data_IF_095220207820
#
_entry.id   IF_095220207820
#
_cell.length_a   1.000
_cell.length_b   1.000
_cell.length_c   1.000
_cell.angle_alpha   90.00
_cell.angle_beta   90.00
_cell.angle_gamma   90.00
#
_symmetry.space_group_name_H-M   'P 1'
#
loop_
_entity.id
_entity.type
_entity.pdbx_description
1 polymer ?
#
# COMPACT_ATOMS: atom_id res chain seq x y z
N UNK A 1 -11.17 22.80 -1.64
CA UNK A 1 -9.95 22.32 -2.44
C UNK A 1 -10.01 20.70 -2.76
N UNK A 2 -10.15 19.62 -1.65
CA UNK A 2 -10.57 18.17 -1.40
C UNK A 2 -11.56 17.27 -2.74
N UNK A 3 -12.51 17.78 -2.65
CA UNK A 3 -13.44 17.43 -3.98
C UNK A 3 -12.85 17.94 -5.48
N UNK A 4 -12.37 18.84 -5.27
CA UNK A 4 -12.34 18.77 -6.90
C UNK A 4 -10.81 18.11 -7.10
N UNK A 5 -10.12 17.96 -6.16
CA UNK A 5 -9.19 16.61 -6.51
C UNK A 5 -9.33 14.86 -6.44
N UNK A 6 -10.64 14.78 -5.61
CA UNK A 6 -10.85 13.40 -5.58
C UNK A 6 -11.68 13.44 -7.13
N UNK A 7 -12.86 14.27 -7.82
CA UNK A 7 -13.53 14.06 -9.09
C UNK A 7 -11.92 14.41 -10.23
N UNK A 8 -10.74 14.97 -10.11
CA UNK A 8 -9.41 14.47 -11.08
C UNK A 8 -9.34 13.42 -10.76
N UNK A 9 -8.60 12.68 -9.66
CA UNK A 9 -8.68 11.52 -9.31
C UNK A 9 -9.35 10.37 -10.09
N UNK A 10 -10.80 10.20 -9.31
CA UNK A 10 -11.91 9.37 -10.63
C UNK A 10 -11.52 10.16 -12.16
N UNK A 11 -11.73 10.90 -12.53
CA UNK A 11 -11.76 11.27 -13.69
C UNK A 11 -10.26 10.64 -14.34
N UNK A 12 -9.11 10.63 -14.07
CA UNK A 12 -8.07 10.40 -14.58
C UNK A 12 -7.73 8.65 -14.34
N UNK A 13 -8.39 8.37 -13.08
CA UNK A 13 -8.27 6.48 -12.65
C UNK A 13 -9.50 6.13 -14.50
N UNK A 14 -10.36 6.75 -14.71
CA UNK A 14 -11.24 5.99 -15.85
C UNK A 14 -10.83 6.36 -16.91
N UNK A 15 -9.98 7.72 -17.20
CA UNK A 15 -9.44 7.82 -18.33
C UNK A 15 -8.44 6.76 -18.73
N UNK A 16 -7.50 6.67 -17.75
CA UNK A 16 -5.87 6.00 -17.79
C UNK A 16 -6.70 4.63 -17.97
N UNK A 17 -7.45 3.84 -17.34
CA UNK A 17 -7.65 2.26 -17.68
C UNK A 17 -8.18 2.17 -19.08
N UNK A 18 -9.75 3.22 -19.63
CA UNK A 18 -9.75 3.78 -20.83
C UNK A 18 -8.78 3.25 -22.18
N UNK A 19 -7.86 4.22 -22.01
CA UNK A 19 -6.46 4.40 -22.52
C UNK A 19 -5.85 3.12 -22.55
N UNK A 20 -5.69 2.18 -21.70
CA UNK A 20 -5.23 1.05 -21.49
C UNK A 20 -5.95 -0.06 -22.25
N UNK A 21 -7.05 -0.54 -21.93
CA UNK A 21 -7.89 -1.22 -23.00
C UNK A 21 -8.22 -1.09 -24.29
N UNK A 22 -7.62 0.75 -24.62
CA UNK A 22 -7.38 0.67 -26.04
C UNK A 22 -6.45 0.62 -27.06
N UNK A 23 -5.46 1.11 -25.88
CA UNK A 23 -4.15 0.36 -26.91
C UNK A 23 -4.25 -1.56 -26.47
N UNK A 24 -4.71 -2.04 -25.94
CA UNK A 24 -4.81 -3.12 -25.38
C UNK A 24 -5.16 -3.61 -26.77
N UNK A 25 -6.64 -3.29 -27.47
CA UNK A 25 -7.36 -3.44 -28.47
C UNK A 25 -6.81 -3.44 -29.57
N UNK A 26 -5.92 -1.91 -29.87
CA UNK A 26 -4.93 -1.76 -30.67
C UNK A 26 -4.04 -2.35 -31.22
N UNK A 27 -3.56 -3.03 -30.15
CA UNK A 27 -1.92 -3.68 -30.45
C UNK A 27 -2.37 -4.87 -30.46
N UNK A 28 -3.26 -5.35 -30.02
CA UNK A 28 -3.20 -6.79 -29.48
C UNK A 28 -2.64 -7.62 -29.12
N UNK A 29 -1.74 -6.64 -28.13
CA UNK A 29 -1.14 -7.25 -27.33
C UNK A 29 -0.19 -6.23 -25.82
N UNK A 30 0.08 -7.36 -24.88
CA UNK A 30 0.37 -6.12 -24.02
C UNK A 30 1.48 -5.12 -24.15
N UNK A 31 1.86 -4.45 -24.69
CA UNK A 31 2.54 -3.25 -24.80
C UNK A 31 3.50 -2.50 -23.70
N UNK A 32 4.06 -2.03 -23.67
CA UNK A 32 4.46 -0.86 -22.78
C UNK A 32 3.83 0.31 -22.88
N UNK A 33 3.29 0.36 -23.69
CA UNK A 33 2.33 1.38 -23.26
C UNK A 33 1.15 0.88 -22.33
N UNK A 34 0.61 -0.12 -22.85
CA UNK A 34 -0.21 -0.50 -21.76
C UNK A 34 -0.11 -0.87 -20.39
N UNK A 35 0.54 -0.97 -20.37
CA UNK A 35 1.71 -1.04 -18.84
C UNK A 35 1.80 0.50 -18.35
N UNK A 36 2.39 1.25 -18.97
CA UNK A 36 2.62 3.16 -18.27
C UNK A 36 1.10 2.98 -17.92
N UNK A 37 0.36 2.72 -18.54
CA UNK A 37 -1.24 3.28 -18.00
C UNK A 37 -1.41 2.72 -17.09
N UNK A 38 -1.49 1.36 -16.85
CA UNK A 38 -1.84 0.94 -15.63
C UNK A 38 -1.37 0.60 -14.47
N UNK A 39 0.19 0.84 -15.02
CA UNK A 39 1.46 1.31 -13.75
C UNK A 39 0.53 2.81 -12.88
N UNK A 40 0.43 3.70 -14.26
CA UNK A 40 -0.06 5.22 -13.39
C UNK A 40 -1.42 5.41 -12.95
N UNK A 41 -2.59 4.28 -12.83
CA UNK A 41 -3.77 4.37 -12.63
C UNK A 41 -3.46 3.80 -10.84
N UNK A 42 -2.87 3.50 -10.03
CA UNK A 42 -2.77 3.59 -9.06
C UNK A 42 -2.36 4.77 -8.07
N UNK A 43 -2.10 5.60 -9.07
CA UNK A 43 -1.74 7.22 -8.62
C UNK A 43 -2.55 7.55 -8.77
N UNK A 44 -3.61 7.76 -9.47
CA UNK A 44 -4.66 8.38 -9.44
C UNK A 44 -5.80 7.84 -9.20
N UNK A 45 -6.11 6.30 -8.72
CA UNK A 45 -6.94 5.96 -7.81
C UNK A 45 -6.94 6.51 -6.24
N UNK A 46 -5.29 6.12 -5.68
CA UNK A 46 -5.06 7.22 -4.17
C UNK A 46 -5.46 8.61 -4.48
N UNK A 47 -5.34 9.50 -5.46
CA UNK A 47 -6.22 10.29 -5.28
C UNK A 47 -7.39 10.80 -5.47
N UNK A 48 -8.21 9.82 -5.81
CA UNK A 48 -9.90 9.51 -5.57
C UNK A 48 -10.19 9.27 -4.33
N UNK A 49 -9.56 8.01 -3.85
CA UNK A 49 -9.44 7.47 -2.27
C UNK A 49 -9.10 8.63 -1.52
N UNK A 50 -7.91 9.09 -1.36
CA UNK A 50 -7.61 10.05 0.22
C UNK A 50 -8.61 11.57 0.39
N UNK A 51 -9.32 11.36 1.11
CA UNK A 51 -10.40 12.28 2.14
C UNK A 51 -9.37 13.27 2.42
N UNK A 52 -8.08 12.59 3.48
CA UNK A 52 -7.12 13.19 3.80
C UNK A 52 -6.43 13.47 3.55
N UNK A 53 -5.70 14.33 3.19
CA UNK A 53 -4.51 14.70 2.62
C UNK A 53 -3.23 14.62 4.00
N UNK A 54 -2.67 13.38 3.64
CA UNK A 54 -1.39 13.18 4.69
C UNK A 54 -0.35 13.98 4.43
N UNK A 55 -0.57 15.49 3.54
CA UNK A 55 0.36 16.17 3.45
C UNK A 55 -0.57 18.00 4.44
N UNK A 56 -1.54 17.86 5.03
CA UNK A 56 -2.41 18.96 5.25
C UNK A 56 -2.16 18.61 6.91
N UNK A 57 -0.78 18.30 7.51
CA UNK A 57 -0.27 18.30 8.85
C UNK A 57 0.59 19.70 8.60
N UNK A 58 -0.59 20.65 8.77
CA UNK A 58 -0.28 22.00 9.31
C UNK A 58 -0.01 22.01 11.21
N UNK A 59 1.08 21.94 11.54
CA UNK A 59 1.69 22.39 12.81
C UNK A 59 0.42 22.99 14.11
N UNK A 60 -0.44 21.65 14.41
CA UNK A 60 -1.11 22.33 15.93
C UNK A 60 -1.46 20.77 16.04
N UNK A 61 -0.97 20.01 17.03
CA UNK A 61 -1.17 19.27 18.36
C UNK A 61 -2.23 18.28 17.86
N UNK A 62 -1.26 17.03 17.51
CA UNK A 62 -1.03 15.67 18.04
C UNK A 62 -0.38 14.41 17.58
N UNK A 63 0.57 13.72 18.47
CA UNK A 63 0.87 12.72 17.30
C UNK A 63 0.12 11.92 16.58
N UNK A 64 0.71 11.68 15.07
CA UNK A 64 -0.50 10.44 14.70
C UNK A 64 -0.40 9.31 15.23
N UNK A 65 -1.62 8.53 15.85
CA UNK A 65 -2.11 7.59 15.86
C UNK A 65 -2.30 6.62 15.01
N UNK A 66 -1.18 6.43 14.28
CA UNK A 66 -0.51 5.44 13.31
C UNK A 66 -0.63 4.18 13.70
N UNK A 67 -1.68 3.42 13.28
CA UNK A 67 -1.97 1.57 13.63
C UNK A 67 -3.54 1.48 14.56
N UNK A 68 -4.30 1.83 14.23
CA UNK A 68 -5.47 0.71 14.81
C UNK A 68 -5.41 -0.44 14.33
N UNK A 69 -4.29 -1.58 15.01
CA UNK A 69 -3.81 -2.53 14.65
C UNK A 69 -5.66 -3.20 15.04
N UNK A 70 -6.38 -3.84 13.88
CA UNK A 70 -7.59 -4.62 14.15
C UNK A 70 -6.73 -6.19 14.44
N UNK A 71 -6.75 -6.66 15.46
CA UNK A 71 -7.14 -7.66 16.36
C UNK A 71 -6.00 -8.32 16.18
N UNK A 72 -4.71 -7.99 16.89
CA UNK A 72 -4.42 -9.35 17.94
C UNK A 72 -4.04 -9.18 19.43
N UNK A 73 -5.21 -9.95 19.85
CA UNK A 73 -5.23 -10.53 21.61
C UNK A 73 -4.05 -11.23 21.57
N UNK A 74 -2.74 -10.57 21.67
CA UNK A 74 -1.13 -11.15 21.40
C UNK A 74 -1.36 -10.62 23.46
N UNK A 75 -1.74 -11.03 24.46
CA UNK A 75 -0.79 -11.29 25.99
C UNK A 75 0.63 -11.33 25.56
N UNK A 76 1.52 -10.28 25.48
CA UNK A 76 3.06 -11.14 25.41
C UNK A 76 3.03 -11.35 27.00
N UNK A 77 3.21 -12.82 26.92
CA UNK A 77 4.01 -14.25 27.62
C UNK A 77 5.36 -13.44 27.66
N UNK A 78 5.39 -12.42 28.68
CA UNK A 78 6.50 -12.07 29.51
C UNK A 78 6.88 -13.80 30.27
N UNK A 79 8.07 -14.56 29.59
CA UNK A 79 7.73 -15.88 30.25
C UNK A 79 8.43 -17.19 29.05
N UNK A 80 8.64 -16.70 28.09
CA UNK A 80 9.28 -17.89 26.97
C UNK A 80 10.99 -17.51 27.24
N UNK A 81 11.36 -19.21 28.44
CA UNK A 81 12.68 -18.94 28.11
C UNK A 81 12.91 -19.72 27.60
N UNK A 82 13.85 -19.22 26.66
CA UNK A 82 14.06 -19.98 25.31
C UNK A 82 15.32 -21.14 25.96
N UNK A 83 14.87 -22.39 25.29
CA UNK A 83 15.45 -23.41 26.01
C UNK A 83 16.73 -23.27 25.39
N UNK A 84 18.21 -24.07 25.77
CA UNK A 84 19.47 -23.69 25.56
C UNK A 84 19.61 -24.80 23.70
N UNK A 85 20.05 -24.54 22.78
CA UNK A 85 20.19 -25.07 21.47
C UNK A 85 20.26 -26.63 21.26
N UNK A 86 21.25 -26.50 21.97
CA UNK A 86 21.82 -27.80 22.09
C UNK A 86 20.90 -29.21 22.98
N UNK A 87 20.04 -28.87 23.95
CA UNK A 87 19.32 -29.22 24.56
C UNK A 87 18.20 -29.94 23.76
N UNK A 88 17.54 -28.88 22.89
CA UNK A 88 16.71 -28.64 21.65
C UNK A 88 17.18 -29.46 20.56
N UNK A 89 17.97 -30.14 20.49
CA UNK A 89 18.96 -31.00 19.45
C UNK A 89 19.05 -30.52 17.92
N UNK A 90 19.61 -28.84 18.33
CA UNK A 90 19.53 -28.42 17.15
C UNK A 90 21.45 -28.22 16.94
N UNK A 91 22.23 -28.82 15.32
CA UNK A 91 23.39 -29.00 15.37
C UNK A 91 23.58 -27.89 15.28
N UNK A 92 24.87 -27.42 16.10
CA UNK A 92 25.39 -25.82 15.72
C UNK A 92 26.73 -25.55 15.25
N UNK A 93 27.16 -25.07 13.94
CA UNK A 93 28.25 -25.12 12.89
C UNK A 93 29.44 -24.65 13.68
N UNK A 94 30.65 -25.92 14.10
CA UNK A 94 31.85 -25.45 14.26
C UNK A 94 32.57 -25.05 13.26
N UNK A 95 33.27 -23.99 13.64
CA UNK A 95 33.70 -23.21 12.45
C UNK A 95 35.41 -23.59 13.18
#
# INVERSE_FOLDING_TARGET
>A
MLRGRVIVGWLGFVLLIAASINALIRDEMLTMEVWSYLLLTPLFLFLALTEDAFWVRSDDQDPIELFVDEEESSTLEDGKEVSDPIEAGFDIPVS
#
